data_IF_653792154778
#
_entry.id   IF_653792154778
#
_cell.length_a   1.000
_cell.length_b   1.000
_cell.length_c   1.000
_cell.angle_alpha   90.00
_cell.angle_beta   90.00
_cell.angle_gamma   90.00
#
_symmetry.space_group_name_H-M   'P 1'
#
loop_
_entity.id
_entity.type
_entity.pdbx_description
1 polymer ?
#
# COMPACT_ATOMS: atom_id res chain seq x y z
N UNK A 1 -34.63 47.82 -14.66
CA UNK A 1 -33.37 46.63 -14.76
C UNK A 1 -34.58 45.24 -13.95
N UNK A 2 -35.18 45.30 -12.88
CA UNK A 2 -35.80 43.82 -13.00
C UNK A 2 -37.10 43.66 -13.52
N UNK A 3 -37.68 44.45 -13.55
CA UNK A 3 -38.81 45.05 -14.56
C UNK A 3 -38.68 44.25 -16.24
N UNK A 4 -37.58 44.43 -16.85
CA UNK A 4 -36.96 44.52 -17.77
C UNK A 4 -36.48 42.75 -17.83
N UNK A 5 -36.06 42.01 -16.71
CA UNK A 5 -35.96 40.77 -16.60
C UNK A 5 -36.45 39.90 -16.11
N UNK A 6 -38.03 39.98 -16.06
CA UNK A 6 -39.12 39.29 -15.73
C UNK A 6 -39.02 39.50 -14.27
N UNK A 7 -38.00 40.36 -13.36
CA UNK A 7 -38.22 39.36 -11.83
C UNK A 7 -38.43 40.29 -11.05
N UNK A 8 -39.72 39.91 -10.20
CA UNK A 8 -40.10 40.77 -9.22
C UNK A 8 -39.44 41.17 -8.23
N UNK A 9 -39.87 42.79 -7.26
CA UNK A 9 -39.16 42.88 -6.41
C UNK A 9 -38.84 41.92 -5.52
N UNK A 10 -39.83 41.51 -4.68
CA UNK A 10 -40.27 40.79 -3.68
C UNK A 10 -38.83 39.41 -3.84
N UNK A 11 -39.04 39.10 -5.02
CA UNK A 11 -38.43 37.36 -5.01
C UNK A 11 -36.62 38.25 -5.32
N UNK A 12 -36.42 39.23 -5.78
CA UNK A 12 -35.37 39.50 -6.20
C UNK A 12 -34.74 39.52 -4.59
N UNK A 13 -35.78 40.44 -3.57
CA UNK A 13 -34.90 40.47 -2.14
C UNK A 13 -35.09 39.40 -1.37
N UNK A 14 -35.99 38.68 -1.88
CA UNK A 14 -35.92 37.05 -1.00
C UNK A 14 -34.35 36.32 -1.54
N UNK A 15 -34.41 36.25 -2.91
CA UNK A 15 -33.06 35.93 -3.25
C UNK A 15 -32.07 36.50 -2.51
N UNK A 16 -31.59 37.61 -2.19
CA UNK A 16 -30.25 37.93 -1.74
C UNK A 16 -30.35 37.93 -0.29
N UNK A 17 -31.62 37.92 0.88
CA UNK A 17 -31.54 37.46 1.91
C UNK A 17 -31.72 36.09 2.20
N UNK A 18 -31.74 34.99 1.06
CA UNK A 18 -32.03 33.63 0.98
C UNK A 18 -30.60 33.43 2.31
N UNK A 19 -31.21 32.46 3.27
CA UNK A 19 -30.03 31.92 4.17
C UNK A 19 -29.98 30.86 3.51
N UNK A 20 -28.27 30.20 3.47
CA UNK A 20 -27.99 28.89 3.11
C UNK A 20 -28.94 27.89 3.28
N UNK A 21 -28.98 26.81 2.98
CA UNK A 21 -29.80 25.98 3.48
C UNK A 21 -28.65 24.63 4.28
N UNK A 22 -29.88 24.03 4.91
CA UNK A 22 -28.96 23.12 5.85
C UNK A 22 -27.76 22.04 4.65
N UNK A 23 -28.57 21.73 3.80
CA UNK A 23 -28.19 20.83 2.72
C UNK A 23 -26.69 21.48 2.38
N UNK A 24 -26.83 22.94 1.55
CA UNK A 24 -26.00 23.28 1.31
C UNK A 24 -24.63 23.82 2.50
N UNK A 25 -24.88 23.52 3.98
CA UNK A 25 -24.17 23.92 4.76
C UNK A 25 -23.10 22.46 5.39
N UNK A 26 -24.45 21.70 5.08
CA UNK A 26 -23.77 19.81 5.03
C UNK A 26 -22.56 19.54 4.11
N UNK A 27 -23.06 20.09 3.27
CA UNK A 27 -22.24 19.81 1.69
C UNK A 27 -20.71 20.47 1.44
N UNK A 28 -20.58 21.82 2.15
CA UNK A 28 -19.52 22.87 2.37
C UNK A 28 -18.59 21.76 3.40
N UNK A 29 -19.04 21.48 4.83
CA UNK A 29 -18.64 20.40 5.63
C UNK A 29 -17.91 19.72 5.13
N UNK A 30 -18.45 18.59 4.65
CA UNK A 30 -18.40 17.36 3.88
C UNK A 30 -16.94 17.63 2.69
N UNK A 31 -17.54 18.72 1.96
CA UNK A 31 -15.83 18.84 1.17
C UNK A 31 -14.58 19.37 1.73
N UNK A 32 -14.95 19.94 2.86
CA UNK A 32 -13.96 20.07 3.63
C UNK A 32 -13.26 19.07 4.20
N UNK A 33 -13.73 18.10 4.54
CA UNK A 33 -13.57 16.47 5.35
C UNK A 33 -12.68 15.92 4.28
N UNK A 34 -13.86 15.72 3.43
CA UNK A 34 -12.81 15.52 1.32
C UNK A 34 -11.71 15.96 1.68
N UNK A 35 -11.49 17.19 1.77
CA UNK A 35 -9.98 17.78 1.40
C UNK A 35 -8.92 17.57 2.44
N UNK A 36 -9.26 17.35 3.79
CA UNK A 36 -8.57 16.95 5.05
C UNK A 36 -7.94 15.98 4.62
N UNK A 37 -8.86 14.67 4.52
CA UNK A 37 -8.44 12.80 3.79
C UNK A 37 -7.66 13.20 3.11
N UNK A 38 -8.07 13.82 2.26
CA UNK A 38 -7.10 13.71 0.26
C UNK A 38 -5.80 14.16 0.58
N UNK A 39 -5.42 14.97 1.69
CA UNK A 39 -4.14 15.86 1.92
C UNK A 39 -4.02 14.51 2.95
N UNK A 40 -4.19 14.21 3.79
CA UNK A 40 -3.46 13.11 4.84
C UNK A 40 -3.12 11.81 4.16
N UNK A 41 -4.15 11.62 3.18
CA UNK A 41 -3.55 10.16 2.16
C UNK A 41 -2.49 10.65 1.17
N UNK A 42 -1.91 12.13 1.36
CA UNK A 42 -1.04 12.51 0.36
C UNK A 42 -1.27 12.68 -1.09
N UNK A 43 -2.41 12.84 -1.13
CA UNK A 43 -3.45 12.74 -2.58
C UNK A 43 -3.62 11.20 -3.31
N UNK A 44 -3.54 10.09 -2.18
CA UNK A 44 -3.44 8.77 -2.80
C UNK A 44 -5.07 8.56 -2.91
N UNK A 45 -5.54 8.72 -2.14
CA UNK A 45 -7.20 8.34 -1.35
C UNK A 45 -8.38 8.52 -2.83
N UNK A 46 -9.09 7.86 -3.38
CA UNK A 46 -9.81 7.83 -4.16
C UNK A 46 -11.04 7.75 -3.63
N UNK A 47 -12.33 8.33 -4.24
CA UNK A 47 -13.49 8.02 -3.55
C UNK A 47 -14.09 7.34 -2.85
N UNK A 48 -13.46 5.82 -3.31
CA UNK A 48 -13.94 4.86 -2.11
C UNK A 48 -13.34 4.75 -0.67
N UNK A 49 -12.02 5.04 -0.74
CA UNK A 49 -11.12 5.29 0.58
C UNK A 49 -11.87 6.25 1.35
N UNK A 50 -11.76 7.38 0.42
CA UNK A 50 -12.27 8.80 1.37
C UNK A 50 -13.91 8.55 1.32
N UNK A 51 -14.71 7.59 1.39
CA UNK A 51 -15.87 7.48 1.73
C UNK A 51 -15.77 6.27 2.74
N UNK A 52 -14.73 5.43 3.38
CA UNK A 52 -14.50 4.68 4.16
C UNK A 52 -14.15 5.29 5.20
N UNK A 53 -13.61 6.71 5.28
CA UNK A 53 -12.73 7.56 5.96
C UNK A 53 -13.98 8.48 6.55
N UNK A 54 -14.77 8.76 5.69
CA UNK A 54 -16.27 9.73 6.37
C UNK A 54 -16.68 8.76 7.15
N UNK A 55 -17.02 7.69 6.88
CA UNK A 55 -17.87 6.34 7.54
C UNK A 55 -17.09 6.33 9.08
N UNK A 56 -16.34 5.87 9.06
CA UNK A 56 -14.90 5.88 10.48
C UNK A 56 -15.62 7.10 11.16
N UNK A 57 -15.56 8.06 10.86
CA UNK A 57 -15.72 9.58 11.35
C UNK A 57 -17.41 9.73 11.54
N UNK A 58 -18.05 8.44 11.41
CA UNK A 58 -19.81 8.84 11.12
C UNK A 58 -20.43 9.37 10.42
N UNK A 59 -19.67 9.93 9.31
CA UNK A 59 -20.94 10.79 8.22
C UNK A 59 -21.35 9.72 7.46
N UNK A 60 -22.46 9.55 7.10
CA UNK A 60 -23.39 8.50 6.58
C UNK A 60 -23.47 9.28 4.82
N UNK A 61 -22.84 8.81 3.60
CA UNK A 61 -22.69 9.20 2.73
C UNK A 61 -22.45 8.33 1.38
N UNK A 62 -23.00 8.72 0.12
CA UNK A 62 -22.63 7.83 -0.53
C UNK A 62 -21.16 8.12 -1.25
N UNK A 63 -20.88 6.70 -1.87
CA UNK A 63 -19.37 7.13 -2.50
C UNK A 63 -19.53 7.81 -3.80
N UNK A 64 -20.95 7.32 -4.23
CA UNK A 64 -21.46 8.58 -5.53
C UNK A 64 -21.26 9.95 -5.29
N UNK A 65 -21.72 10.36 -4.21
CA UNK A 65 -21.72 11.50 -3.60
C UNK A 65 -20.45 11.78 -3.75
N UNK A 66 -19.80 11.35 -2.55
CA UNK A 66 -18.27 12.09 -2.55
C UNK A 66 -17.06 11.69 -3.63
N UNK A 67 -17.41 11.37 -5.18
CA UNK A 67 -16.63 11.03 -5.90
C UNK A 67 -17.78 12.23 -6.57
N UNK A 68 -18.83 12.77 -6.76
CA UNK A 68 -19.25 13.97 -7.51
C UNK A 68 -19.14 15.10 -6.69
N UNK A 69 -18.07 15.28 -5.19
CA UNK A 69 -17.58 16.42 -4.82
C UNK A 69 -16.33 16.33 -4.76
N UNK A 70 -15.62 15.41 -5.10
CA UNK A 70 -14.23 15.94 -5.87
C UNK A 70 -14.28 16.16 -6.57
N UNK A 71 -14.80 16.06 -7.82
CA UNK A 71 -14.75 17.17 -9.32
C UNK A 71 -15.84 18.07 -9.23
N UNK A 72 -16.14 18.21 -8.40
CA UNK A 72 -16.58 19.69 -8.39
C UNK A 72 -15.59 20.52 -7.56
N UNK A 73 -14.33 20.08 -6.79
CA UNK A 73 -13.25 20.57 -5.88
C UNK A 73 -11.92 20.29 -6.96
N UNK A 74 -12.29 19.64 -8.22
CA UNK A 74 -11.04 19.69 -9.17
C UNK A 74 -10.13 18.37 -8.47
N UNK A 75 -10.49 17.28 -7.59
CA UNK A 75 -9.52 16.50 -7.30
C UNK A 75 -9.52 15.36 -7.66
N UNK A 76 -8.44 14.64 -7.66
CA UNK A 76 -8.38 13.52 -8.53
C UNK A 76 -7.28 12.53 -7.71
N UNK A 77 -7.60 11.50 -7.19
CA UNK A 77 -6.46 10.10 -6.94
C UNK A 77 -5.20 10.36 -7.60
N UNK A 78 -4.11 9.85 -7.37
CA UNK A 78 -3.05 9.32 -8.20
C UNK A 78 -3.24 8.53 -8.70
N UNK A 79 -3.41 8.43 -10.05
CA UNK A 79 -3.10 7.21 -10.84
C UNK A 79 -2.42 7.12 -12.00
N UNK A 80 -1.45 6.43 -12.64
CA UNK A 80 -0.43 6.04 -13.21
C UNK A 80 -0.98 4.83 -14.18
N UNK A 81 -0.48 4.63 -15.36
CA UNK A 81 -0.83 3.51 -16.07
C UNK A 81 0.01 2.40 -15.75
N UNK A 82 -0.77 0.91 -15.51
CA UNK A 82 0.15 0.51 -15.18
C UNK A 82 1.63 -0.30 -16.12
N UNK A 83 2.52 -0.73 -15.48
CA UNK A 83 3.72 -0.94 -16.64
C UNK A 83 3.53 -2.52 -16.34
N UNK A 84 3.89 -2.64 -17.68
CA UNK A 84 4.07 -4.52 -18.07
C UNK A 84 5.61 -5.02 -17.86
N UNK A 85 5.82 -5.53 -17.01
CA UNK A 85 7.07 -5.87 -16.83
C UNK A 85 7.55 -7.43 -17.18
N UNK A 86 8.65 -7.80 -17.74
CA UNK A 86 8.90 -9.08 -18.42
C UNK A 86 9.84 -9.55 -17.79
N UNK A 87 9.96 -10.31 -17.13
CA UNK A 87 11.04 -11.06 -16.07
C UNK A 87 11.60 -12.29 -17.09
N UNK A 88 12.88 -12.05 -17.38
CA UNK A 88 13.69 -13.15 -18.10
C UNK A 88 13.96 -14.27 -17.32
N UNK A 89 13.38 -15.95 -17.22
CA UNK A 89 13.85 -16.62 -16.11
C UNK A 89 14.81 -17.34 -16.47
N UNK A 90 15.76 -17.66 -15.26
CA UNK A 90 17.03 -18.49 -15.26
C UNK A 90 16.19 -20.53 -15.27
N UNK A 91 16.52 -21.02 -15.81
CA UNK A 91 16.23 -22.21 -15.72
C UNK A 91 16.73 -23.32 -14.48
N UNK A 92 16.14 -23.51 -13.21
CA UNK A 92 16.47 -23.96 -11.89
C UNK A 92 15.37 -25.16 -11.91
N UNK A 93 15.93 -26.19 -11.34
CA UNK A 93 15.56 -27.38 -11.05
C UNK A 93 13.95 -27.31 -11.13
N UNK A 94 13.85 -29.36 -10.73
CA UNK A 94 12.39 -29.77 -10.10
C UNK A 94 12.09 -29.67 -8.74
N UNK A 95 13.11 -29.08 -8.09
CA UNK A 95 13.35 -29.12 -6.66
C UNK A 95 12.76 -28.18 -5.66
N UNK A 96 12.30 -27.28 -7.01
CA UNK A 96 11.87 -25.58 -6.21
C UNK A 96 10.13 -25.78 -5.99
N UNK A 97 9.43 -26.14 -4.83
CA UNK A 97 8.29 -26.05 -4.61
C UNK A 97 7.43 -24.89 -4.49
N UNK A 98 6.21 -24.69 -4.90
CA UNK A 98 5.20 -23.94 -4.67
C UNK A 98 4.32 -24.11 -3.61
N UNK A 99 5.15 -24.18 -1.71
CA UNK A 99 4.18 -24.41 -1.12
C UNK A 99 3.10 -23.52 -0.43
N UNK A 100 3.66 -22.63 -1.37
CA UNK A 100 2.57 -21.25 -0.78
C UNK A 100 1.25 -21.65 -1.57
N UNK A 101 1.07 -22.27 -2.77
CA UNK A 101 0.00 -22.84 -3.54
C UNK A 101 -1.47 -21.51 -3.73
N UNK A 102 -0.96 -19.89 -4.12
CA UNK A 102 -2.22 -18.63 -3.77
C UNK A 102 -2.90 -18.38 -2.36
N UNK A 103 -2.09 -19.17 -1.26
CA UNK A 103 -3.28 -19.13 0.02
C UNK A 103 -1.97 -18.03 0.89
N UNK A 104 -2.61 -16.86 0.03
CA UNK A 104 -2.23 -15.10 0.86
C UNK A 104 -2.47 -15.12 1.46
N UNK A 105 -3.79 -15.70 2.65
CA UNK A 105 -4.36 -14.57 3.83
C UNK A 105 -3.98 -16.55 4.82
N UNK A 106 -3.08 -15.80 5.44
CA UNK A 106 -2.51 -16.99 6.49
C UNK A 106 -3.10 -16.15 7.79
N UNK A 107 -3.96 -16.81 8.83
CA UNK A 107 -4.53 -16.95 10.05
C UNK A 107 -4.09 -16.02 11.04
N UNK A 108 -2.50 -15.45 11.05
CA UNK A 108 -1.70 -15.30 11.76
C UNK A 108 -0.48 -14.91 11.38
N UNK A 109 -0.23 -13.27 12.21
CA UNK A 109 0.93 -12.51 12.01
C UNK A 109 2.21 -13.91 11.83
N UNK A 110 3.25 -13.56 11.20
CA UNK A 110 4.57 -14.14 10.73
C UNK A 110 4.02 -15.74 10.21
N UNK A 111 3.10 -16.18 9.66
CA UNK A 111 3.21 -17.44 9.36
C UNK A 111 3.73 -17.66 8.15
N UNK A 112 3.26 -16.46 7.05
CA UNK A 112 4.30 -16.51 5.80
C UNK A 112 4.36 -15.27 5.34
N UNK A 113 5.86 -15.18 4.98
CA UNK A 113 6.63 -14.20 4.41
C UNK A 113 6.19 -14.24 3.22
N UNK A 114 6.60 -12.90 2.46
CA UNK A 114 6.68 -12.97 0.82
C UNK A 114 8.02 -11.98 0.76
N UNK A 115 8.50 -12.25 -0.35
CA UNK A 115 9.89 -11.40 -0.33
C UNK A 115 10.29 -11.11 -2.34
N UNK A 116 10.38 -10.22 -2.57
CA UNK A 116 10.44 -9.67 -4.03
C UNK A 116 11.48 -8.70 -4.15
N UNK A 117 12.68 -8.19 -5.30
CA UNK A 117 13.32 -6.89 -5.53
C UNK A 117 13.15 -6.26 -6.32
N UNK A 118 12.32 -5.21 -6.07
CA UNK A 118 12.19 -4.27 -7.60
C UNK A 118 13.41 -3.06 -7.58
N UNK A 119 13.51 -2.53 -8.91
CA UNK A 119 14.48 -1.37 -8.96
C UNK A 119 13.54 0.02 -9.02
N UNK A 120 14.18 0.88 -9.04
CA UNK A 120 13.92 2.00 -8.95
C UNK A 120 15.12 2.64 -9.72
N UNK A 121 14.71 3.90 -10.40
CA UNK A 121 15.48 4.14 -11.32
C UNK A 121 15.98 5.88 -10.79
N UNK A 122 17.02 6.50 -10.83
CA UNK A 122 17.79 7.57 -10.40
C UNK A 122 18.76 8.17 -11.45
N UNK A 123 18.84 9.28 -11.61
CA UNK A 123 19.79 10.27 -12.17
C UNK A 123 21.13 9.76 -12.13
N UNK A 124 21.82 9.05 -11.29
CA UNK A 124 22.97 8.20 -10.73
C UNK A 124 22.80 6.58 -11.30
N UNK A 125 21.81 5.97 -11.87
CA UNK A 125 21.31 4.37 -12.36
C UNK A 125 20.26 3.87 -11.48
N UNK A 126 20.16 2.48 -11.43
CA UNK A 126 19.56 2.07 -10.95
C UNK A 126 19.64 1.28 -9.33
N UNK A 127 18.90 1.64 -8.39
CA UNK A 127 19.05 1.30 -6.97
C UNK A 127 17.54 0.34 -6.86
N UNK A 128 18.07 -1.07 -6.32
CA UNK A 128 17.02 -1.82 -5.71
C UNK A 128 17.03 -1.96 -4.52
N UNK A 129 15.26 -1.81 -4.45
CA UNK A 129 14.73 -2.09 -2.86
C UNK A 129 14.31 -3.81 -3.20
N UNK A 130 14.37 -4.18 -1.70
CA UNK A 130 14.58 -5.86 -1.62
C UNK A 130 13.41 -5.49 -0.13
N UNK A 131 12.03 -6.16 -0.66
CA UNK A 131 11.48 -5.90 0.81
C UNK A 131 10.56 -7.30 0.94
N UNK A 132 10.33 -7.36 2.43
CA UNK A 132 9.57 -8.63 2.70
C UNK A 132 8.42 -8.52 3.66
N UNK A 133 7.17 -8.71 3.13
CA UNK A 133 5.90 -8.56 3.69
C UNK A 133 5.60 -9.75 4.34
N UNK A 134 5.09 -9.45 5.47
CA UNK A 134 4.27 -10.20 6.38
C UNK A 134 2.56 -10.38 5.24
N UNK A 135 2.21 -11.42 5.03
CA UNK A 135 0.86 -11.70 4.53
C UNK A 135 -0.29 -11.55 5.03
N UNK A 136 0.04 -11.81 6.48
CA UNK A 136 -1.24 -11.62 7.15
C UNK A 136 -2.20 -10.16 7.41
N UNK A 137 -0.80 -9.42 7.98
CA UNK A 137 -1.53 -7.93 7.64
C UNK A 137 -1.05 -6.66 6.47
N UNK A 138 -0.55 -7.50 5.36
CA UNK A 138 0.22 -7.31 3.92
C UNK A 138 1.27 -6.36 4.32
N UNK A 139 1.77 -6.06 5.53
CA UNK A 139 3.41 -5.18 6.17
C UNK A 139 4.22 -5.48 6.09
N UNK A 140 4.72 -4.45 5.44
CA UNK A 140 6.74 -4.29 5.27
C UNK A 140 7.16 -4.51 6.19
N UNK A 141 7.80 -5.87 6.93
CA UNK A 141 8.88 -6.41 8.10
C UNK A 141 10.00 -6.07 8.09
N UNK A 142 10.35 -5.85 6.60
CA UNK A 142 11.96 -5.41 6.87
C UNK A 142 11.86 -5.16 5.13
N UNK A 143 12.83 -3.79 4.98
CA UNK A 143 13.71 -3.76 3.81
C UNK A 143 15.11 -2.86 3.40
N UNK A 144 15.89 -3.06 2.18
CA UNK A 144 16.91 -2.55 2.08
C UNK A 144 16.76 -2.60 0.87
N UNK A 145 17.61 -1.58 0.50
CA UNK A 145 17.87 -0.25 -0.52
C UNK A 145 19.63 -0.33 -0.78
N UNK A 146 19.93 -0.91 -2.27
CA UNK A 146 21.12 -0.88 -2.54
C UNK A 146 21.56 -0.75 -4.27
N UNK A 147 22.66 -0.56 -4.44
CA UNK A 147 23.09 0.07 -5.75
C UNK A 147 23.42 -1.08 -6.53
N UNK A 148 23.28 -2.72 -5.79
CA UNK A 148 23.72 -3.31 -6.78
C UNK A 148 22.46 -4.56 -6.33
N UNK A 149 22.54 -5.69 -7.58
CA UNK A 149 21.25 -6.80 -7.44
C UNK A 149 22.37 -7.80 -6.44
N UNK A 150 22.87 -7.61 -5.22
CA UNK A 150 23.86 -8.62 -4.75
C UNK A 150 23.27 -9.40 -4.00
N UNK A 151 23.73 -10.69 -3.83
CA UNK A 151 22.81 -11.95 -2.40
C UNK A 151 22.79 -11.11 -1.17
N UNK A 152 24.06 -10.81 -0.93
CA UNK A 152 24.29 -9.89 0.05
C UNK A 152 23.01 -8.92 1.24
N UNK A 153 22.42 -8.08 -0.22
CA UNK A 153 21.37 -7.13 0.41
C UNK A 153 19.63 -7.95 0.62
N UNK A 154 19.60 -9.53 -0.10
CA UNK A 154 18.66 -9.89 0.19
C UNK A 154 18.87 -10.74 1.76
N UNK A 155 20.12 -10.80 1.98
CA UNK A 155 20.86 -11.51 3.31
C UNK A 155 20.24 -10.89 4.19
N UNK A 156 20.83 -9.01 4.57
CA UNK A 156 20.61 -8.27 5.17
C UNK A 156 18.98 -8.10 5.55
N UNK A 157 17.71 -8.34 4.28
CA UNK A 157 16.84 -8.09 4.80
C UNK A 157 15.80 -8.88 5.53
N UNK A 158 16.36 -10.36 5.20
CA UNK A 158 15.86 -11.39 5.93
C UNK A 158 16.15 -11.47 7.22
N UNK A 159 17.36 -10.66 7.36
CA UNK A 159 18.02 -10.79 8.79
C UNK A 159 17.26 -9.75 9.51
N UNK A 160 17.36 -8.43 9.07
CA UNK A 160 16.35 -7.53 9.32
C UNK A 160 15.07 -7.93 10.13
N UNK A 161 14.39 -8.73 9.14
CA UNK A 161 12.85 -9.31 9.84
C UNK A 161 13.07 -10.23 10.20
N UNK A 162 13.83 -11.14 10.63
CA UNK A 162 14.11 -12.13 11.65
C UNK A 162 14.56 -11.29 12.83
N UNK A 163 15.09 -10.18 13.18
CA UNK A 163 15.25 -9.34 14.28
C UNK A 163 14.47 -8.47 14.96
N UNK A 164 13.02 -8.17 13.62
CA UNK A 164 12.18 -7.40 14.11
C UNK A 164 10.82 -8.33 14.44
N UNK A 165 11.24 -9.33 14.11
CA UNK A 165 9.55 -10.33 14.48
C UNK A 165 9.99 -10.91 15.73
N UNK A 166 11.33 -11.16 16.14
CA UNK A 166 11.87 -12.04 17.26
C UNK A 166 11.33 -13.68 17.04
N UNK A 167 10.94 -14.30 16.06
CA UNK A 167 9.98 -15.26 16.01
C UNK A 167 11.15 -16.31 15.83
N UNK A 168 10.86 -17.84 16.28
CA UNK A 168 11.18 -19.24 16.28
C UNK A 168 10.57 -20.04 15.42
N UNK A 169 9.34 -19.25 14.85
CA UNK A 169 8.08 -20.22 14.64
C UNK A 169 8.68 -20.87 12.45
N UNK A 170 8.49 -21.82 12.24
CA UNK A 170 8.43 -22.39 11.83
C UNK A 170 7.43 -21.48 10.11
N UNK A 171 7.83 -20.81 9.57
CA UNK A 171 7.11 -20.10 8.87
C UNK A 171 7.38 -20.19 7.25
N UNK A 172 6.42 -19.85 6.22
CA UNK A 172 6.90 -20.17 4.91
C UNK A 172 7.77 -18.89 4.70
N UNK A 173 8.71 -18.75 3.75
CA UNK A 173 9.25 -17.80 3.18
C UNK A 173 9.09 -17.78 1.80
N UNK A 174 7.95 -17.00 0.78
CA UNK A 174 7.68 -16.92 -0.55
C UNK A 174 8.61 -16.49 -1.19
N UNK A 175 9.34 -16.96 -2.35
CA UNK A 175 9.88 -15.83 -3.14
C UNK A 175 9.60 -15.66 -5.05
N UNK A 176 9.73 -15.11 -5.68
CA UNK A 176 10.58 -16.03 -7.14
C UNK A 176 11.41 -17.06 -7.32
N UNK A 177 12.06 -17.43 -8.36
CA UNK A 177 13.15 -18.16 -8.60
C UNK A 177 14.38 -17.30 -9.14
N UNK A 178 14.62 -15.97 -8.40
CA UNK A 178 15.55 -15.28 -8.81
C UNK A 178 16.91 -15.61 -8.26
N UNK A 179 17.84 -15.38 -9.09
CA UNK A 179 19.29 -16.27 -8.65
C UNK A 179 19.71 -15.82 -7.10
N UNK A 180 18.91 -14.61 -6.51
CA UNK A 180 19.51 -14.70 -5.36
C UNK A 180 18.72 -15.48 -3.96
N UNK A 181 17.41 -15.83 -4.74
CA UNK A 181 16.84 -16.78 -3.92
C UNK A 181 17.12 -18.22 -3.43
N UNK A 182 17.77 -18.96 -4.58
CA UNK A 182 18.32 -19.96 -4.62
C UNK A 182 19.96 -20.37 -4.52
N UNK A 183 20.37 -19.24 -4.06
CA UNK A 183 21.74 -19.41 -3.44
C UNK A 183 22.16 -20.25 -2.23
N UNK A 184 22.97 -20.60 -2.28
CA UNK A 184 23.63 -21.27 -1.03
C UNK A 184 23.72 -20.21 0.25
N UNK A 185 23.69 -19.05 0.31
CA UNK A 185 23.86 -18.67 1.37
C UNK A 185 22.27 -18.07 1.84
N UNK A 186 21.13 -17.85 1.11
CA UNK A 186 19.99 -17.66 1.45
C UNK A 186 19.50 -18.99 1.81
N UNK A 187 19.59 -19.94 1.43
CA UNK A 187 19.73 -21.55 2.14
C UNK A 187 19.45 -21.90 3.43
N UNK A 188 21.22 -21.12 3.77
CA UNK A 188 21.71 -20.92 4.99
C UNK A 188 20.75 -20.12 6.47
N UNK A 189 20.39 -19.03 5.47
CA UNK A 189 19.79 -17.85 5.78
C UNK A 189 18.34 -18.24 6.59
N UNK A 190 18.17 -19.18 5.60
CA UNK A 190 16.32 -19.22 5.72
C UNK A 190 16.44 -20.85 6.57
N UNK A 191 17.75 -21.75 6.76
CA UNK A 191 17.37 -23.25 7.16
C UNK A 191 16.12 -23.27 8.29
N UNK A 192 15.78 -22.24 8.86
CA UNK A 192 14.53 -22.53 9.85
C UNK A 192 13.48 -22.42 9.51
N UNK A 193 12.96 -21.68 7.76
CA UNK A 193 11.97 -21.49 7.35
C UNK A 193 11.51 -22.80 5.95
N UNK A 194 10.66 -22.50 5.89
CA UNK A 194 9.99 -23.56 4.80
C UNK A 194 10.09 -22.45 3.43
N UNK A 195 10.99 -23.03 2.78
CA UNK A 195 11.04 -22.24 1.47
C UNK A 195 9.95 -22.67 0.06
N UNK A 196 9.04 -21.64 -0.06
CA UNK A 196 7.99 -21.63 -0.88
C UNK A 196 9.13 -20.90 -2.33
N UNK A 197 8.86 -21.15 -3.29
CA UNK A 197 8.99 -20.45 -5.12
C UNK A 197 7.85 -20.25 -5.96
N UNK A 198 7.47 -19.34 -6.38
CA UNK A 198 6.77 -19.36 -7.54
C UNK A 198 6.97 -19.97 -8.86
N UNK A 199 5.73 -20.77 -9.30
CA UNK A 199 6.14 -21.31 -10.43
C UNK A 199 6.81 -20.74 -11.57
N UNK A 200 7.63 -21.68 -12.56
CA UNK A 200 7.97 -20.87 -13.68
C UNK A 200 7.18 -19.90 -14.46
N UNK A 201 7.06 -18.65 -14.86
CA UNK A 201 6.40 -17.77 -15.61
C UNK A 201 5.17 -17.65 -14.86
N UNK A 202 4.90 -18.02 -13.78
CA UNK A 202 3.34 -18.12 -13.28
C UNK A 202 3.26 -16.48 -12.07
N UNK A 203 3.18 -15.36 -12.41
CA UNK A 203 3.42 -13.82 -11.45
C UNK A 203 2.43 -14.00 -10.40
N UNK A 204 1.09 -15.01 -10.86
CA UNK A 204 0.26 -14.65 -9.62
C UNK A 204 0.93 -15.40 -8.45
N UNK A 205 2.19 -15.85 -8.62
CA UNK A 205 2.04 -17.05 -7.51
C UNK A 205 2.76 -15.68 -6.43
N UNK A 206 3.56 -14.36 -6.54
CA UNK A 206 3.94 -13.72 -5.84
C UNK A 206 3.12 -12.36 -5.85
N UNK A 207 2.09 -12.48 -6.41
CA UNK A 207 1.17 -11.17 -6.47
C UNK A 207 1.14 -10.07 -5.50
N UNK A 208 0.87 -10.51 -4.14
CA UNK A 208 0.81 -9.38 -3.11
C UNK A 208 2.59 -9.09 -2.99
N UNK A 209 3.63 -8.84 -2.91
CA UNK A 209 4.67 -8.05 -2.96
C UNK A 209 4.15 -7.33 -4.43
N UNK A 210 4.43 -8.33 -5.55
CA UNK A 210 4.66 -7.38 -6.68
C UNK A 210 3.31 -6.28 -7.01
N UNK A 211 2.21 -6.30 -5.89
CA UNK A 211 1.15 -5.33 -5.83
C UNK A 211 1.39 -4.27 -5.18
N UNK A 212 2.57 -4.33 -4.01
CA UNK A 212 3.08 -3.48 -3.24
C UNK A 212 3.84 -2.62 -3.79
N UNK A 213 4.83 -3.63 -4.80
CA UNK A 213 6.10 -2.53 -5.67
C UNK A 213 5.30 -1.67 -6.73
N UNK A 214 4.22 -2.05 -7.27
CA UNK A 214 3.36 -1.31 -8.11
C UNK A 214 2.81 0.06 -7.18
N UNK A 215 2.25 -0.68 -5.95
CA UNK A 215 1.75 1.12 -5.07
C UNK A 215 2.74 1.95 -5.00
N UNK A 216 3.59 1.36 -4.01
CA UNK A 216 5.19 2.28 -3.83
C UNK A 216 5.90 3.34 -4.85
N UNK A 217 5.67 2.53 -6.38
CA UNK A 217 6.04 3.46 -7.44
C UNK A 217 4.94 4.08 -7.81
N UNK A 218 3.69 4.14 -7.81
CA UNK A 218 2.59 4.56 -8.59
C UNK A 218 2.27 6.01 -7.11
N UNK A 219 2.06 5.58 -6.40
CA UNK A 219 1.29 6.05 -5.17
C UNK A 219 2.58 7.70 -4.64
N UNK A 220 3.91 7.12 -5.10
CA UNK A 220 5.11 7.94 -4.06
C UNK A 220 6.10 7.90 -5.35
N UNK A 221 7.13 6.95 -5.55
CA UNK A 221 8.49 7.21 -6.15
C UNK A 221 8.37 7.80 -7.78
N UNK A 222 6.71 7.81 -8.23
CA UNK A 222 7.06 8.24 -9.66
C UNK A 222 6.42 9.67 -9.77
N UNK A 223 6.36 10.50 -8.55
CA UNK A 223 6.20 11.90 -8.35
C UNK A 223 7.87 12.95 -8.29
N UNK A 224 8.62 11.88 -8.31
CA UNK A 224 9.72 12.66 -8.10
C UNK A 224 11.14 12.17 -9.40
N UNK A 225 11.84 13.43 -9.37
CA UNK A 225 13.34 12.73 -10.53
C UNK A 225 14.28 12.73 -9.64
N UNK A 226 13.99 11.21 -9.11
CA UNK A 226 14.76 10.59 -7.94
C UNK A 226 16.21 11.31 -8.31
N UNK A 227 17.15 11.97 -7.85
CA UNK A 227 18.65 12.15 -7.77
C UNK A 227 19.85 10.83 -8.11
N UNK A 228 19.86 10.42 -6.71
CA UNK A 228 20.50 9.47 -6.50
C UNK A 228 19.76 8.11 -4.99
N UNK A 229 20.79 7.59 -4.80
CA UNK A 229 20.69 6.41 -3.98
C UNK A 229 20.29 7.15 -2.57
N UNK A 230 20.79 8.14 -1.75
CA UNK A 230 19.81 9.03 -0.66
C UNK A 230 18.79 9.41 -1.08
N UNK A 231 18.67 10.19 -2.04
CA UNK A 231 17.23 10.46 -1.92
C UNK A 231 16.21 9.50 -2.44
N UNK A 232 16.58 8.22 -2.90
CA UNK A 232 15.72 7.04 -3.37
C UNK A 232 15.60 6.36 -1.83
N UNK A 233 16.62 6.33 -0.95
CA UNK A 233 16.49 5.79 0.55
C UNK A 233 15.51 6.37 1.54
N UNK A 234 14.98 8.15 1.38
CA UNK A 234 15.08 9.12 1.82
C UNK A 234 12.79 9.23 1.40
N UNK A 235 12.89 8.63 -0.13
CA UNK A 235 11.41 8.52 -0.27
C UNK A 235 11.05 7.10 -0.23
N UNK A 236 12.07 5.98 0.07
CA UNK A 236 11.27 4.86 0.43
C UNK A 236 11.10 4.53 1.64
N UNK A 237 11.81 5.22 2.42
CA UNK A 237 11.64 5.46 4.04
C UNK A 237 10.49 5.76 4.41
N UNK A 238 10.37 6.98 3.68
CA UNK A 238 9.16 7.85 4.29
C UNK A 238 7.47 7.15 3.61
N UNK A 239 7.41 6.79 2.46
CA UNK A 239 6.79 5.61 2.02
C UNK A 239 6.50 4.52 2.88
N UNK A 240 7.13 3.75 3.29
CA UNK A 240 6.96 2.45 4.49
C UNK A 240 6.40 2.64 5.23
N UNK A 241 7.57 3.30 6.12
CA UNK A 241 7.78 3.34 7.70
C UNK A 241 6.41 4.82 8.10
N UNK A 242 6.19 5.74 7.41
CA UNK A 242 5.46 6.71 7.88
C UNK A 242 4.11 7.13 7.50
N UNK A 243 3.79 6.11 6.36
CA UNK A 243 2.78 6.06 5.42
C UNK A 243 1.85 4.76 5.27
N UNK A 244 2.77 4.02 4.53
CA UNK A 244 2.33 2.85 3.88
C UNK A 244 1.76 1.33 5.47
N UNK A 245 2.77 1.08 6.33
CA UNK A 245 2.24 0.66 7.11
C UNK A 245 1.38 1.16 8.61
N UNK A 246 1.49 2.27 8.56
CA UNK A 246 0.98 3.09 9.38
C UNK A 246 -0.24 4.13 9.49
N UNK A 247 -0.57 4.66 8.43
CA UNK A 247 -1.60 5.56 7.65
C UNK A 247 -2.62 4.28 6.45
N UNK A 248 -1.12 4.12 5.58
CA UNK A 248 -2.42 3.71 4.20
C UNK A 248 -3.58 2.37 5.17
N UNK A 249 -4.54 3.14 4.26
CA UNK A 249 -5.58 1.65 4.41
C UNK A 249 -5.54 1.12 3.61
N UNK A 250 -5.94 -0.46 3.59
CA UNK A 250 -5.74 -1.88 3.11
C UNK A 250 -7.24 -2.22 3.26
N UNK A 251 -7.60 -2.77 1.84
CA UNK A 251 -8.90 -3.40 2.03
C UNK A 251 -9.15 -5.05 2.56
N UNK A 252 -8.22 -5.32 2.53
CA UNK A 252 -7.58 -6.58 3.10
C UNK A 252 -7.71 -6.68 4.86
N UNK A 253 -7.40 -5.62 5.22
CA UNK A 253 -7.45 -5.65 6.70
C UNK A 253 -8.36 -4.73 6.67
N UNK A 254 -9.65 -5.15 6.31
CA UNK A 254 -10.73 -4.20 6.77
C UNK A 254 -10.76 -2.50 6.45
N UNK A 255 -10.45 -2.08 5.52
CA UNK A 255 -10.09 -0.61 5.96
C UNK A 255 -9.15 0.11 7.08
N UNK A 256 -8.33 -0.85 7.80
CA UNK A 256 -7.34 -0.28 8.47
C UNK A 256 -5.74 -0.20 8.24
N UNK A 257 -4.70 0.41 8.35
CA UNK A 257 -3.33 0.19 7.90
C UNK A 257 -2.82 -1.22 8.39
N UNK A 258 -2.18 -1.75 7.94
CA UNK A 258 -1.37 -2.97 8.22
C UNK A 258 -0.71 -2.70 9.94
N UNK A 259 -0.30 -1.47 10.63
CA UNK A 259 0.02 -1.66 12.12
C UNK A 259 -1.40 -1.81 13.00
N UNK A 260 -2.50 -1.13 12.63
CA UNK A 260 -3.99 -1.53 13.25
C UNK A 260 -4.01 -2.31 12.96
N UNK A 261 -4.31 -3.02 11.77
CA UNK A 261 -4.81 -4.72 11.86
C UNK A 261 -4.13 -5.13 12.73
N UNK A 262 -2.10 -5.36 12.68
CA UNK A 262 -1.81 -6.59 13.81
C UNK A 262 -1.93 -6.17 15.27
N UNK A 263 -2.05 -4.91 15.61
CA UNK A 263 -2.27 -4.50 17.00
C UNK A 263 -4.37 -5.03 17.61
N UNK A 264 -4.69 -5.07 15.99
CA UNK A 264 -6.05 -5.18 16.37
C UNK A 264 -6.22 -6.88 16.82
N UNK A 265 -5.18 -7.36 16.15
CA UNK A 265 -5.04 -9.34 16.52
C UNK A 265 -4.48 -9.44 17.43
N UNK A 266 -3.24 -8.85 18.36
CA UNK A 266 -2.77 -8.82 19.22
C UNK A 266 -3.78 -8.77 20.29
N UNK A 267 -4.37 -7.52 20.35
CA UNK A 267 -5.55 -7.36 21.70
C UNK A 267 -6.41 -8.47 21.70
N UNK A 268 -7.12 -8.87 20.53
CA UNK A 268 -7.82 -10.30 20.42
C UNK A 268 -7.26 -11.12 21.03
N UNK A 269 -5.94 -11.83 20.57
CA UNK A 269 -5.48 -12.54 21.18
C UNK A 269 -5.15 -12.46 22.82
N UNK A 270 -5.28 -11.57 22.93
CA UNK A 270 -4.65 -10.84 24.61
C UNK A 270 -6.02 -10.99 25.55
N UNK A 271 -7.42 -11.79 25.07
CA UNK A 271 -8.54 -11.35 26.20
C UNK A 271 -8.52 -12.78 26.58
N UNK A 272 -8.80 -13.20 27.50
CA UNK A 272 -8.83 -14.75 28.36
C UNK A 272 -10.23 -15.12 27.28
N UNK A 273 -10.09 -16.35 27.02
CA UNK A 273 -11.32 -17.16 26.47
C UNK A 273 -12.29 -16.88 27.45
N UNK A 274 -13.80 -16.77 27.10
CA UNK A 274 -15.02 -16.52 27.63
C UNK A 274 -15.02 -18.26 27.94
#
# INVERSE_FOLDING_TARGET
MLKFLGVSRSGYRAFLNRKVSPARQRKEIVKKEIQKIYHASKQNYGAPKITQELHKSGENIAQRTVGKYMREMGIKAQWSKPWTTTTRDSDFSSELHNILDEQFNPECPNAVWCTDITYIWTQDGFVYLNCIMDLFARKIIAWTLSDNMEVSSVIETINKAKAARNTDLPLIIHSDRGSQYVSNAWREATENMQRSYSHKGYPYDNACIESFHSLIKREWLNRFHIQNYRHAYSLVFEYIETFYNTVRIHSHCDYMSPNEFEKLYERVKSLPAA
#
